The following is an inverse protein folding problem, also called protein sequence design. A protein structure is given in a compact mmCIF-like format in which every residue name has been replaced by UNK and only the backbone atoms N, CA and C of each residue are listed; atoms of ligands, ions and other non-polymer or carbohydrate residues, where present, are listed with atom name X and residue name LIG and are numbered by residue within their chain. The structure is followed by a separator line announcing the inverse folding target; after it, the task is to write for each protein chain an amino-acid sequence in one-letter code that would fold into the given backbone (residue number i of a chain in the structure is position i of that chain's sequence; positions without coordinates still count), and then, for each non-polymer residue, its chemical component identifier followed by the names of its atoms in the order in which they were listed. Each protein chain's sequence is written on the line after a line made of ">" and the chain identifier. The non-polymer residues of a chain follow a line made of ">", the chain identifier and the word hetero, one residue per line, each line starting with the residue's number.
data_IF_971703417285
#
_entry.id   IF_971703417285
#
_cell.length_a   1.000
_cell.length_b   1.000
_cell.length_c   1.000
_cell.angle_alpha   90.00
_cell.angle_beta   90.00
_cell.angle_gamma   90.00
#
_symmetry.space_group_name_H-M   'P 1'
#
loop_
_entity.id
_entity.type
_entity.pdbx_description
1 polymer ?
#
# COMPACT_ATOMS: atom_id res chain seq x y z
N UNK A 1 -9.75 26.57 18.31
CA UNK A 1 -9.61 27.24 16.84
C UNK A 1 -10.03 25.38 15.86
N UNK A 2 -10.80 25.93 14.89
CA UNK A 2 -10.97 24.59 13.88
C UNK A 2 -10.24 24.81 13.09
N UNK A 3 -9.35 23.65 12.90
CA UNK A 3 -8.68 23.27 11.88
C UNK A 3 -9.27 22.00 10.89
N UNK A 4 -10.09 22.28 11.06
CA UNK A 4 -11.23 21.06 10.37
C UNK A 4 -11.63 21.75 8.75
N UNK A 5 -11.60 22.92 8.59
CA UNK A 5 -11.55 23.52 7.27
C UNK A 5 -9.72 24.40 6.64
N UNK A 6 -9.30 23.62 7.27
CA UNK A 6 -8.10 24.51 6.52
C UNK A 6 -7.60 23.59 5.56
N UNK A 7 -7.58 23.80 4.02
CA UNK A 7 -6.81 23.48 3.01
C UNK A 7 -5.51 24.24 2.83
N UNK A 8 -4.37 23.30 2.54
CA UNK A 8 -3.42 23.58 1.70
C UNK A 8 -3.79 24.19 0.42
N UNK A 9 -2.27 24.24 0.12
CA UNK A 9 -2.62 24.88 -1.27
C UNK A 9 -2.86 23.77 -2.59
N UNK A 10 -2.48 22.71 -2.32
CA UNK A 10 -3.16 21.72 -2.88
C UNK A 10 -4.76 20.83 -2.74
N UNK A 11 -5.23 21.70 -2.05
CA UNK A 11 -6.73 21.36 -1.98
C UNK A 11 -7.32 20.24 -0.75
N UNK A 12 -6.35 19.55 -0.33
CA UNK A 12 -5.98 18.63 0.98
C UNK A 12 -6.32 19.12 1.70
N UNK A 13 -7.15 18.39 2.55
CA UNK A 13 -7.55 19.12 4.01
C UNK A 13 -6.22 18.53 4.75
N UNK A 14 -5.79 19.65 6.10
CA UNK A 14 -4.70 19.17 6.61
C UNK A 14 -5.43 18.38 8.09
N UNK A 15 -6.05 17.83 8.18
CA UNK A 15 -6.79 16.61 8.58
C UNK A 15 -6.46 15.79 8.01
N UNK A 16 -6.45 15.57 6.79
CA UNK A 16 -6.13 14.17 5.95
C UNK A 16 -4.81 13.80 5.66
N UNK A 17 -4.09 15.01 5.99
CA UNK A 17 -2.48 14.72 6.29
C UNK A 17 -1.99 13.91 7.51
N UNK A 18 -2.76 14.89 8.38
CA UNK A 18 -2.21 14.02 9.85
C UNK A 18 -2.69 12.30 10.05
N UNK A 19 -4.16 12.39 9.67
CA UNK A 19 -4.23 10.97 9.53
C UNK A 19 -3.31 9.95 8.55
N UNK A 20 -2.61 10.33 7.30
CA UNK A 20 -1.83 9.55 6.57
C UNK A 20 -0.60 9.77 7.71
N UNK A 21 -0.11 10.18 8.18
CA UNK A 21 1.19 10.92 8.62
C UNK A 21 0.96 9.53 9.95
N UNK A 22 -0.06 10.11 10.43
CA UNK A 22 -0.29 8.73 11.85
C UNK A 22 -0.38 7.21 11.27
N UNK A 23 -1.11 7.00 9.96
CA UNK A 23 -1.06 5.93 9.52
C UNK A 23 0.38 5.37 9.33
N UNK A 24 0.95 5.96 8.64
CA UNK A 24 2.21 5.60 7.95
C UNK A 24 2.74 5.04 9.48
N UNK A 25 3.41 5.76 10.03
CA UNK A 25 3.85 5.53 11.65
C UNK A 25 3.39 4.36 12.19
N UNK A 26 2.09 3.96 12.15
CA UNK A 26 1.35 3.10 13.04
C UNK A 26 1.26 1.96 11.80
N UNK A 27 1.54 1.78 10.39
CA UNK A 27 2.00 0.49 9.48
C UNK A 27 3.32 0.22 9.74
N UNK A 28 3.97 1.02 10.16
CA UNK A 28 5.80 0.59 9.75
C UNK A 28 5.88 -0.32 10.68
N UNK A 29 6.69 -1.62 10.15
CA UNK A 29 7.37 -2.44 11.28
C UNK A 29 7.70 -1.72 12.44
N UNK A 30 7.47 -2.96 13.90
CA UNK A 30 7.30 -2.45 15.22
C UNK A 30 8.96 -3.07 15.68
N UNK A 31 9.68 -2.03 15.27
CA UNK A 31 10.91 -1.86 15.96
C UNK A 31 11.41 -1.57 17.19
N UNK A 32 12.34 -1.44 17.76
CA UNK A 32 13.32 -0.08 18.81
C UNK A 32 12.59 1.04 18.83
N UNK A 33 12.42 1.48 17.43
CA UNK A 33 11.03 2.85 17.48
C UNK A 33 10.45 3.04 17.96
N UNK A 34 9.42 1.68 17.90
CA UNK A 34 7.90 1.58 18.36
C UNK A 34 7.37 2.63 19.33
N UNK A 35 7.77 2.94 20.51
CA UNK A 35 7.67 3.64 21.75
C UNK A 35 7.51 5.08 21.11
N UNK A 36 8.63 5.44 20.50
CA UNK A 36 8.97 6.60 20.18
C UNK A 36 7.65 7.10 18.85
N UNK A 37 7.43 6.23 18.00
CA UNK A 37 6.36 6.31 16.69
C UNK A 37 4.83 6.65 18.09
N UNK A 38 4.41 5.90 18.18
CA UNK A 38 3.15 5.85 19.36
C UNK A 38 3.10 6.97 20.03
N UNK A 39 4.06 7.76 20.58
CA UNK A 39 4.36 9.29 21.38
C UNK A 39 3.88 9.85 20.24
N UNK A 40 4.54 10.03 19.32
CA UNK A 40 4.34 10.91 17.81
C UNK A 40 2.58 10.79 17.34
N UNK A 41 2.42 9.41 17.32
CA UNK A 41 1.06 9.43 17.35
C UNK A 41 0.04 10.02 17.99
N UNK A 42 0.37 9.74 19.46
CA UNK A 42 -0.76 10.34 20.15
C UNK A 42 -0.90 12.26 20.17
N UNK A 43 0.29 12.51 19.84
CA UNK A 43 0.61 13.87 19.44
C UNK A 43 -0.31 14.48 17.99
N UNK A 44 -0.40 13.74 17.38
CA UNK A 44 -1.26 13.42 16.27
C UNK A 44 -2.44 13.73 16.18
N UNK A 45 -3.02 12.85 17.24
CA UNK A 45 -4.08 12.81 17.17
C UNK A 45 -5.13 13.57 18.14
N UNK A 46 -4.15 14.30 18.77
CA UNK A 46 -4.80 15.56 19.55
C UNK A 46 -5.05 16.56 18.85
N UNK A 47 -4.80 16.45 17.40
CA UNK A 47 -5.23 17.39 16.43
C UNK A 47 -6.28 16.78 15.33
N UNK A 48 -6.00 15.63 15.39
CA UNK A 48 -7.48 14.42 14.49
C UNK A 48 -8.99 14.59 15.19
N UNK A 49 -9.98 15.41 14.40
CA UNK A 49 -11.12 15.18 14.83
C UNK A 49 -12.30 13.94 14.38
N UNK A 50 -12.88 13.58 15.48
CA UNK A 50 -13.57 12.36 14.64
C UNK A 50 -13.22 11.30 14.66
N UNK A 51 -13.93 10.16 13.60
CA UNK A 51 -14.03 8.88 13.55
C UNK A 51 -12.62 8.35 12.86
N UNK A 52 -11.85 9.13 12.35
CA UNK A 52 -10.42 8.62 11.65
C UNK A 52 -9.55 8.66 13.03
N UNK A 53 -9.69 9.85 13.62
CA UNK A 53 -8.98 9.40 15.03
C UNK A 53 -8.92 8.61 15.74
N UNK A 54 -10.24 8.24 16.58
CA UNK A 54 -11.02 7.34 17.14
C UNK A 54 -10.48 5.73 16.49
N UNK A 55 -10.03 5.51 15.65
CA UNK A 55 -9.83 4.30 13.85
C UNK A 55 -8.44 4.30 14.73
N UNK A 56 -7.74 5.22 14.01
CA UNK A 56 -6.01 5.41 14.28
C UNK A 56 -5.49 5.19 15.93
N UNK A 57 -6.50 5.48 17.39
CA UNK A 57 -6.88 5.40 18.44
C UNK A 57 -6.24 3.98 18.91
N UNK A 58 -7.40 3.36 18.19
CA UNK A 58 -7.63 1.63 18.61
C UNK A 58 -6.37 0.94 18.30
N UNK A 59 -5.59 1.31 17.05
CA UNK A 59 -4.54 0.40 16.75
C UNK A 59 -3.45 0.95 17.21
N UNK A 60 -3.33 2.31 17.83
CA UNK A 60 -2.31 2.87 18.92
C UNK A 60 -2.21 1.92 20.44
N UNK A 61 -3.54 1.78 20.77
CA UNK A 61 -3.37 1.63 22.32
C UNK A 61 -3.85 -0.01 21.79
N UNK A 62 -3.75 -0.55 21.00
CA UNK A 62 -3.71 -1.97 20.45
C UNK A 62 -2.44 -2.38 20.10
N UNK A 63 -1.32 -1.56 19.86
CA UNK A 63 0.25 -1.60 19.84
C UNK A 63 0.84 -1.39 21.00
N UNK A 64 0.65 -0.48 21.64
CA UNK A 64 0.99 -0.10 22.96
C UNK A 64 0.80 -0.96 23.46
N UNK A 65 -0.27 -1.40 24.25
CA UNK A 65 -0.74 -2.73 25.24
C UNK A 65 0.23 -4.09 24.76
N UNK A 66 0.88 -4.49 23.81
CA UNK A 66 1.33 -5.58 23.51
C UNK A 66 3.34 -5.19 23.11
N UNK A 67 3.93 -6.49 24.37
CA UNK A 67 5.54 -6.59 24.45
C UNK A 67 6.03 -6.37 22.36
N UNK A 68 7.07 -5.60 22.28
CA UNK A 68 7.74 -4.97 21.47
C UNK A 68 7.81 -6.83 20.40
N UNK A 69 8.58 -7.73 21.04
CA UNK A 69 8.65 -8.80 20.39
C UNK A 69 7.00 -9.56 19.66
N UNK A 70 6.42 -9.56 20.78
CA UNK A 70 5.28 -10.11 20.08
C UNK A 70 4.07 -8.99 19.30
N UNK A 71 4.80 -8.02 19.34
CA UNK A 71 4.17 -6.91 18.29
C UNK A 71 4.85 -7.12 17.13
N UNK A 72 5.70 -7.23 17.30
CA UNK A 72 7.02 -7.77 15.96
C UNK A 72 6.63 -8.98 15.39
N UNK A 73 6.54 -10.15 15.99
CA UNK A 73 5.71 -11.71 15.45
C UNK A 73 4.26 -11.18 14.79
N UNK A 74 3.20 -10.54 15.44
CA UNK A 74 1.77 -10.08 15.19
C UNK A 74 2.36 -9.38 13.73
N UNK A 75 3.15 -8.76 13.79
CA UNK A 75 3.24 -7.94 12.03
C UNK A 75 3.60 -8.66 10.81
N UNK A 76 4.60 -9.68 11.38
CA UNK A 76 5.06 -10.34 10.21
C UNK A 76 4.45 -11.27 9.86
N UNK A 77 3.20 -12.11 11.24
CA UNK A 77 2.33 -12.85 10.97
C UNK A 77 0.78 -12.33 10.25
N UNK A 78 0.93 -11.04 10.16
CA UNK A 78 0.07 -10.36 9.61
C UNK A 78 0.04 -10.05 7.99
N UNK A 79 1.57 -8.99 7.75
CA UNK A 79 1.50 -8.88 6.39
C UNK A 79 2.45 -9.45 5.63
N UNK A 80 3.05 -10.28 6.36
CA UNK A 80 4.86 -11.18 5.35
C UNK A 80 3.94 -12.32 4.82
N UNK A 81 3.60 -13.22 5.82
CA UNK A 81 3.06 -14.76 5.58
C UNK A 81 1.54 -14.54 5.30
N UNK A 82 1.00 -12.80 4.92
CA UNK A 82 -0.57 -13.10 4.52
C UNK A 82 -0.48 -12.92 3.19
N UNK A 83 0.01 -13.49 1.99
CA UNK A 83 -0.57 -12.41 0.44
C UNK A 83 -1.83 -11.79 0.44
N UNK A 84 -2.71 -12.06 1.30
CA UNK A 84 -4.09 -11.00 1.25
C UNK A 84 -4.07 -9.69 2.03
N UNK A 85 -2.71 -9.25 2.96
CA UNK A 85 -2.68 -8.73 4.07
C UNK A 85 -1.32 -7.29 3.18
N UNK A 86 -1.05 -7.92 2.29
CA UNK A 86 0.18 -7.14 1.65
C UNK A 86 0.26 -5.27 1.31
N UNK A 87 0.77 -5.13 1.90
CA UNK A 87 0.75 -3.48 1.89
C UNK A 87 1.46 -2.93 0.33
N UNK A 88 1.99 -3.58 -0.47
CA UNK A 88 2.14 -3.41 -1.52
C UNK A 88 0.68 -3.36 -2.22
N UNK A 89 0.80 -1.76 -3.07
CA UNK A 89 -0.34 -1.38 -3.51
C UNK A 89 -0.09 -2.04 -4.83
N UNK A 90 0.71 -1.85 -5.66
CA UNK A 90 0.40 -2.53 -7.40
C UNK A 90 0.63 -4.08 -7.37
N UNK A 91 0.85 -4.92 -6.10
CA UNK A 91 0.76 -6.14 -5.75
C UNK A 91 -0.63 -6.68 -6.09
N UNK A 92 -1.86 -5.87 -6.07
CA UNK A 92 -3.21 -6.42 -6.13
C UNK A 92 -3.49 -5.77 -7.78
N UNK A 93 -3.10 -4.99 -8.33
CA UNK A 93 -3.54 -4.81 -9.84
C UNK A 93 -2.63 -5.58 -10.42
N UNK A 94 -1.57 -5.62 -10.60
CA UNK A 94 -0.38 -6.15 -11.78
C UNK A 94 -0.02 -7.55 -11.06
N UNK A 95 0.16 -8.01 -9.81
CA UNK A 95 0.27 -9.29 -8.86
C UNK A 95 1.97 -9.19 -9.31
N UNK A 96 2.81 -10.36 -8.91
CA UNK A 96 4.42 -10.83 -9.09
C UNK A 96 4.85 -11.12 -10.20
N UNK A 97 4.33 -9.77 -11.26
CA UNK A 97 4.74 -9.84 -12.28
C UNK A 97 5.87 -8.83 -12.84
N UNK A 98 6.23 -8.68 -14.23
CA UNK A 98 6.88 -8.12 -15.20
C UNK A 98 5.55 -6.18 -15.02
N UNK A 99 4.86 -6.38 -15.24
CA UNK A 99 3.69 -5.39 -15.45
C UNK A 99 4.02 -4.91 -13.95
N UNK A 100 4.46 -5.09 -12.65
CA UNK A 100 4.33 -4.42 -11.42
C UNK A 100 5.40 -3.49 -11.26
N UNK A 101 6.36 -3.52 -12.27
CA UNK A 101 7.90 -2.42 -12.41
C UNK A 101 6.92 -1.12 -12.94
N UNK A 102 6.39 -1.48 -14.20
CA UNK A 102 5.41 -0.59 -14.74
C UNK A 102 4.74 0.45 -14.20
N UNK A 103 3.60 0.00 -13.02
CA UNK A 103 2.65 0.33 -12.20
C UNK A 103 3.61 1.27 -11.06
N UNK A 104 4.41 0.27 -10.29
CA UNK A 104 5.53 0.97 -9.86
C UNK A 104 6.40 2.43 -10.28
N UNK A 105 6.26 2.27 -11.81
CA UNK A 105 7.62 4.14 -12.17
C UNK A 105 6.25 5.08 -11.96
N UNK A 106 4.87 4.92 -11.59
CA UNK A 106 3.95 6.20 -11.33
C UNK A 106 4.31 6.79 -10.27
N UNK A 107 4.42 6.12 -9.47
CA UNK A 107 4.68 6.41 -7.77
C UNK A 107 6.53 6.79 -7.69
N UNK A 108 6.95 6.01 -8.64
CA UNK A 108 8.47 6.74 -8.56
C UNK A 108 8.61 8.14 -9.36
N UNK A 109 7.72 8.51 -10.00
CA UNK A 109 7.79 9.77 -11.37
C UNK A 109 7.17 10.24 -10.33
N UNK A 110 6.32 10.39 -9.22
CA UNK A 110 5.25 11.44 -8.69
C UNK A 110 6.40 12.16 -7.45
N UNK A 111 7.00 11.28 -7.32
CA UNK A 111 7.98 11.01 -6.10
C UNK A 111 9.38 11.97 -6.64
N UNK A 112 10.18 12.12 -7.60
CA UNK A 112 10.99 12.70 -8.71
C UNK A 112 10.14 14.32 -9.47
N UNK A 113 8.87 14.17 -9.29
CA UNK A 113 8.57 15.64 -9.43
C UNK A 113 8.09 16.40 -8.58
N UNK A 114 7.96 15.74 -7.35
CA UNK A 114 7.98 16.35 -5.97
C UNK A 114 9.07 16.95 -5.57
N UNK A 115 10.37 16.94 -6.08
CA UNK A 115 11.54 17.13 -5.96
C UNK A 115 12.38 15.75 -4.94
N UNK A 116 11.89 15.21 -4.34
CA UNK A 116 12.47 13.51 -3.56
C UNK A 116 12.99 12.49 -4.67
N UNK A 117 13.82 12.04 -4.15
CA UNK A 117 13.88 10.51 -4.63
C UNK A 117 13.64 9.43 -4.23
N UNK A 118 13.35 8.41 -5.21
CA UNK A 118 12.25 7.48 -4.52
C UNK A 118 12.92 6.87 -3.35
N UNK A 119 12.02 6.42 -2.50
CA UNK A 119 12.49 5.42 -1.15
C UNK A 119 13.61 4.29 -1.24
N UNK A 120 15.01 4.44 -0.68
CA UNK A 120 16.21 3.45 -1.31
C UNK A 120 15.92 2.48 0.25
N UNK A 121 15.76 1.22 -0.43
CA UNK A 121 15.66 0.23 0.31
C UNK A 121 14.27 -0.35 0.26
N UNK A 122 13.10 0.46 -0.37
CA UNK A 122 11.85 0.11 0.06
C UNK A 122 10.84 0.32 -1.27
N UNK A 123 10.08 -0.81 -1.53
CA UNK A 123 9.23 -0.20 -2.84
C UNK A 123 8.70 1.16 -2.43
N UNK A 124 8.61 1.38 -4.08
CA UNK A 124 7.93 3.22 -4.04
C UNK A 124 6.72 3.18 -3.55
N UNK A 125 5.87 2.05 -4.11
CA UNK A 125 4.38 1.88 -4.02
C UNK A 125 3.83 1.22 -2.31
N UNK A 126 4.84 1.09 -1.35
CA UNK A 126 4.73 0.16 -0.07
C UNK A 126 3.79 1.52 0.82
N UNK A 127 2.68 0.84 1.51
CA UNK A 127 1.97 1.92 1.70
C UNK A 127 2.41 2.95 2.89
N UNK A 128 2.60 2.44 3.83
CA UNK A 128 3.53 3.35 4.48
C UNK A 128 4.42 4.46 4.08
N UNK A 129 4.83 4.65 3.44
CA UNK A 129 6.12 4.96 2.14
C UNK A 129 5.30 6.43 1.32
N UNK A 130 3.80 5.74 0.78
CA UNK A 130 2.81 6.42 0.02
C UNK A 130 2.06 7.47 1.02
N UNK A 131 2.19 6.92 2.09
CA UNK A 131 1.23 7.69 3.38
C UNK A 131 2.07 8.86 3.68
N UNK A 132 3.67 8.67 4.19
CA UNK A 132 4.28 9.49 4.08
C UNK A 132 4.55 10.39 3.39
N UNK A 133 4.89 10.31 2.13
CA UNK A 133 4.96 10.97 0.99
C UNK A 133 4.02 12.32 1.21
N UNK A 134 2.67 11.42 1.17
CA UNK A 134 1.14 11.89 1.16
C UNK A 134 1.14 13.13 2.06
N UNK A 135 1.93 12.92 3.52
CA UNK A 135 1.63 13.68 4.58
C UNK A 135 2.45 14.42 4.68
N UNK A 136 3.64 14.54 4.06
CA UNK A 136 4.92 15.71 4.03
C UNK A 136 5.48 15.94 3.19
N UNK A 137 5.28 15.85 1.99
CA UNK A 137 6.01 16.39 0.54
C UNK A 137 4.97 16.80 -0.25
N UNK A 138 4.41 15.81 -1.36
CA UNK A 138 3.14 16.80 -2.11
C UNK A 138 1.59 15.82 -1.41
N UNK A 139 0.80 16.60 -0.32
CA UNK A 139 -0.23 15.89 0.01
C UNK A 139 -1.31 15.62 -1.93
N UNK A 140 -0.88 16.49 -2.44
CA UNK A 140 -2.09 16.81 -3.72
C UNK A 140 -1.74 15.11 -4.60
N UNK A 141 -0.12 14.99 -4.99
CA UNK A 141 0.15 13.19 -5.47
C UNK A 141 0.03 12.23 -4.83
N UNK A 142 0.21 12.57 -3.40
CA UNK A 142 -0.07 11.48 -2.94
C UNK A 142 -1.47 10.95 -2.62
N UNK A 143 -2.76 11.99 -2.31
CA UNK A 143 -4.01 12.07 -2.89
C UNK A 143 -4.21 11.41 -3.88
N UNK A 144 -3.76 11.80 -4.79
CA UNK A 144 -3.93 10.82 -6.74
C UNK A 144 -3.82 9.56 -6.34
N UNK A 145 -2.28 9.39 -5.93
CA UNK A 145 -1.97 7.32 -5.41
C UNK A 145 -2.74 7.19 -5.21
N UNK A 146 -2.77 7.43 -3.89
CA UNK A 146 -3.75 6.60 -2.84
C UNK A 146 -5.39 6.67 -3.31
N UNK A 147 -5.81 7.34 -3.73
CA UNK A 147 -7.44 7.40 -4.89
C UNK A 147 -6.98 6.43 -6.43
N UNK A 148 -5.99 6.42 -6.75
CA UNK A 148 -6.14 5.50 -7.84
C UNK A 148 -6.33 3.99 -7.16
N UNK A 149 -5.41 3.84 -5.92
CA UNK A 149 -5.19 2.41 -5.76
C UNK A 149 -6.17 2.41 -4.27
N UNK A 150 -7.51 2.63 -4.55
CA UNK A 150 -8.69 2.99 -4.10
C UNK A 150 -8.84 1.40 -3.51
N UNK A 151 -9.16 0.22 -4.55
CA UNK A 151 -9.41 -1.07 -4.40
C UNK A 151 -8.37 -2.43 -3.87
N UNK A 152 -7.10 -1.50 -3.68
CA UNK A 152 -6.14 -1.85 -3.40
C UNK A 152 -6.16 -2.20 -1.92
N UNK A 153 -6.69 -0.50 -1.34
CA UNK A 153 -6.95 -0.45 0.29
C UNK A 153 -7.72 -0.75 0.78
N UNK A 154 -9.35 -1.17 0.12
CA UNK A 154 -10.59 -1.95 0.36
C UNK A 154 -10.24 -3.24 0.42
N UNK A 155 -9.20 -3.98 -0.44
CA UNK A 155 -9.13 -5.49 -0.20
C UNK A 155 -8.08 -5.54 0.89
N UNK A 156 -7.18 -5.19 1.51
CA UNK A 156 -6.44 -5.17 2.25
C UNK A 156 -7.27 -4.51 3.85
N UNK A 157 -7.98 -3.96 3.32
CA UNK A 157 -8.98 -3.03 4.78
C UNK A 157 -9.88 -4.59 5.00
N UNK A 158 -10.68 -4.89 3.82
CA UNK A 158 -11.22 -6.19 4.48
C UNK A 158 -10.35 -7.17 5.22
N UNK A 159 -9.25 -7.99 4.51
CA UNK A 159 -8.34 -9.18 4.90
C UNK A 159 -8.03 -8.62 6.17
N UNK A 160 -7.79 -7.66 6.79
CA UNK A 160 -7.18 -6.75 8.47
C UNK A 160 -8.06 -7.50 8.96
N UNK A 161 -9.74 -6.76 8.65
CA UNK A 161 -10.79 -7.12 9.43
C UNK A 161 -11.14 -8.52 9.91
N UNK A 162 -11.52 -9.47 8.52
CA UNK A 162 -11.49 -10.38 8.51
C UNK A 162 -10.46 -11.63 9.93
N UNK A 163 -9.28 -11.08 9.25
CA UNK A 163 -8.16 -11.65 10.29
C UNK A 163 -8.05 -11.32 11.78
N UNK A 164 -9.46 -10.38 12.18
CA UNK A 164 -9.81 -9.57 13.68
C UNK A 164 -8.17 -8.87 13.90
N UNK A 165 -6.75 -8.16 13.13
CA UNK A 165 -5.85 -7.28 13.09
C UNK A 165 -5.99 -6.00 13.51
N UNK A 166 -5.31 -5.49 14.35
CA UNK A 166 -5.04 -4.36 14.97
C UNK A 166 -4.77 -3.12 13.87
N UNK A 167 -4.44 -3.62 12.99
CA UNK A 167 -4.07 -2.57 11.83
C UNK A 167 -5.33 -2.18 11.00
N UNK A 168 -6.92 -2.79 10.83
CA UNK A 168 -7.61 -2.81 10.37
C UNK A 168 -8.38 -1.60 10.30
N UNK A 169 -8.29 -0.95 11.41
CA UNK A 169 -8.57 0.39 12.03
C UNK A 169 -8.06 1.64 11.76
N UNK A 170 -6.41 1.79 11.23
CA UNK A 170 -6.08 2.12 10.49
C UNK A 170 -5.84 2.28 9.18
N UNK A 171 -6.41 1.04 8.42
CA UNK A 171 -6.55 1.21 7.15
C UNK A 171 -8.08 1.94 6.78
N UNK A 172 -9.33 1.39 7.86
CA UNK A 172 -10.22 2.42 7.50
C UNK A 172 -10.19 3.75 7.42
N UNK A 173 -9.41 4.40 8.84
CA UNK A 173 -9.09 5.74 8.24
C UNK A 173 -8.66 6.35 7.40
N UNK A 174 -7.48 5.66 6.86
CA UNK A 174 -6.48 6.26 5.77
C UNK A 174 -8.21 6.36 4.59
N UNK A 175 -9.11 5.22 4.31
CA UNK A 175 -10.06 4.98 3.71
C UNK A 175 -11.09 6.06 3.33
N UNK A 176 -11.34 6.53 4.83
CA UNK A 176 -12.29 7.75 5.08
C UNK A 176 -11.92 9.23 4.46
N UNK A 177 -10.29 8.97 4.67
CA UNK A 177 -9.90 10.68 3.99
C UNK A 177 -10.03 10.28 2.47
N UNK A 178 -10.59 9.44 1.31
CA UNK A 178 -10.40 9.21 0.16
C UNK A 178 -11.78 9.47 -0.55
N UNK A 179 -11.98 9.59 -1.40
CA UNK A 179 -13.44 9.88 -2.29
C UNK A 179 -14.28 8.21 -1.91
N UNK A 180 -15.12 8.19 -1.96
CA UNK A 180 -16.46 6.71 -1.73
C UNK A 180 -16.14 5.86 -2.36
N UNK A 181 -15.70 5.13 -2.77
CA UNK A 181 -15.66 3.92 -3.62
C UNK A 181 -16.80 3.74 -4.45
N UNK A 182 -16.66 3.50 -5.89
CA UNK A 182 -17.94 3.87 -6.61
C UNK A 182 -17.84 2.39 -6.16
N UNK A 183 -19.51 1.72 -6.88
CA UNK A 183 -20.15 0.40 -7.02
C UNK A 183 -19.41 -0.35 -7.77
N UNK A 184 -18.55 0.14 -9.12
CA UNK A 184 -17.54 -0.66 -9.47
C UNK A 184 -16.40 -0.80 -8.94
N UNK A 185 -15.70 -0.26 -7.92
CA UNK A 185 -14.13 -0.27 -7.28
C UNK A 185 -14.86 -1.29 -6.26
N UNK A 186 -16.15 -1.24 -5.70
CA UNK A 186 -16.39 -2.20 -4.61
C UNK A 186 -16.45 -3.44 -5.05
N UNK A 187 -17.57 -3.90 -6.30
CA UNK A 187 -17.51 -5.04 -7.01
C UNK A 187 -15.80 -5.49 -7.36
N UNK A 188 -14.93 -4.68 -8.06
CA UNK A 188 -13.70 -5.19 -7.84
C UNK A 188 -12.99 -5.71 -6.68
N UNK A 189 -13.26 -5.02 -5.59
CA UNK A 189 -12.09 -5.14 -4.38
C UNK A 189 -12.88 -6.78 -3.96
N UNK A 190 -14.27 -6.84 -3.87
CA UNK A 190 -14.68 -8.16 -3.61
C UNK A 190 -13.88 -9.26 -4.39
N UNK A 191 -13.97 -9.17 -5.77
CA UNK A 191 -13.98 -10.34 -6.67
C UNK A 191 -11.84 -10.52 -6.58
N UNK A 192 -11.04 -9.26 -6.23
CA UNK A 192 -9.67 -9.26 -5.99
C UNK A 192 -9.75 -10.01 -4.86
N UNK A 193 -10.50 -9.71 -3.49
CA UNK A 193 -10.56 -10.45 -2.41
C UNK A 193 -10.67 -12.04 -2.63
N UNK A 194 -11.87 -12.75 -3.30
CA UNK A 194 -11.83 -13.75 -3.67
C UNK A 194 -10.84 -14.56 -4.20
N UNK A 195 -10.44 -13.81 -5.64
CA UNK A 195 -9.70 -14.34 -6.42
C UNK A 195 -8.16 -14.51 -5.97
N UNK A 196 -7.73 -13.59 -5.80
CA UNK A 196 -6.19 -12.93 -5.45
C UNK A 196 -5.52 -11.78 -6.60
N UNK A 197 -4.66 -11.50 -6.59
CA UNK A 197 -4.12 -10.50 -7.26
C UNK A 197 -3.79 -11.65 -8.63
N UNK A 198 -3.35 -10.84 -9.81
CA UNK A 198 -3.29 -11.25 -10.93
C UNK A 198 -2.11 -12.65 -11.21
N UNK A 199 -1.76 -13.48 -11.45
CA UNK A 199 -1.00 -14.60 -11.32
C UNK A 199 -0.01 -14.20 -12.73
N UNK A 200 1.04 -14.52 -13.05
CA UNK A 200 2.01 -14.41 -14.04
C UNK A 200 1.52 -15.43 -14.84
N UNK A 201 1.20 -15.14 -16.08
CA UNK A 201 0.61 -16.08 -17.08
C UNK A 201 1.88 -16.48 -17.47
N UNK A 202 3.35 -17.06 -16.99
CA UNK A 202 4.45 -17.57 -17.38
C UNK A 202 4.39 -18.91 -18.10
N UNK A 203 4.11 -18.79 -19.78
CA UNK A 203 4.73 -20.04 -20.65
C UNK A 203 4.00 -20.97 -20.90
N UNK A 204 2.42 -21.02 -20.93
CA UNK A 204 1.99 -22.18 -21.59
C UNK A 204 1.90 -22.15 -22.90
N UNK A 205 3.02 -21.10 -23.25
CA UNK A 205 2.95 -21.06 -24.93
C UNK A 205 3.76 -22.23 -25.40
N UNK A 206 3.74 -23.67 -25.95
CA UNK A 206 4.50 -24.68 -25.66
C UNK A 206 5.58 -23.90 -26.97
N UNK A 207 6.93 -24.08 -26.56
CA UNK A 207 7.88 -23.90 -27.30
C UNK A 207 7.89 -24.87 -28.36
N UNK A 208 7.27 -24.25 -29.63
CA UNK A 208 7.33 -25.15 -31.02
C UNK A 208 8.97 -24.34 -31.43
N UNK A 209 9.58 -25.91 -30.62
CA UNK A 209 11.27 -25.93 -31.12
C UNK A 209 11.13 -26.19 -32.94
N UNK A 210 10.71 -25.20 -33.65
CA UNK A 210 11.10 -25.46 -35.10
C UNK A 210 12.40 -25.31 -35.66
N UNK A 211 12.66 -26.40 -35.40
CA UNK A 211 14.17 -27.04 -35.74
C UNK A 211 14.71 -27.07 -37.09
N UNK A 212 14.89 -25.82 -37.82
CA UNK A 212 15.40 -26.25 -39.12
C UNK A 212 15.79 -27.48 -40.00
N UNK A 213 15.48 -27.59 -40.74
CA UNK A 213 15.84 -28.88 -41.50
C UNK A 213 17.84 -28.52 -41.71
N UNK A 214 18.04 -29.89 -41.31
CA UNK A 214 19.39 -29.86 -41.45
C UNK A 214 20.17 -29.84 -43.02
N UNK A 215 20.71 -28.77 -43.90
CA UNK A 215 21.16 -28.79 -44.82
C UNK A 215 21.89 -29.63 -45.13
N UNK A 216 21.43 -31.12 -46.06
CA UNK A 216 22.40 -32.20 -46.66
C UNK A 216 23.40 -31.30 -47.45
N UNK A 217 24.99 -31.52 -47.05
CA UNK A 217 26.05 -30.90 -47.82
C UNK A 217 26.35 -32.59 -48.58
N UNK A 218 26.23 -31.51 -50.31
CA UNK A 218 26.05 -32.49 -51.47
C UNK A 218 27.14 -32.74 -51.55
N UNK A 219 26.88 -34.41 -51.78
CA UNK A 219 28.44 -35.66 -52.35
C UNK A 219 29.03 -35.56 -53.41
N UNK A 220 30.36 -34.90 -52.84
CA UNK A 220 31.15 -35.09 -54.30
C UNK A 220 30.82 -35.64 -55.54
N UNK A 221 30.54 -34.60 -56.51
CA UNK A 221 30.50 -35.41 -57.97
C UNK A 221 32.06 -36.53 -58.55
N UNK A 222 32.07 -37.44 -58.86
CA UNK A 222 33.08 -38.08 -59.22
C UNK A 222 33.19 -37.62 -60.92
#
# INVERSE_FOLDING_TARGET
>A
MRLHRLRDRSGVRVQDRLVWQAASLLLAYPDDGLTGRLDTVAELLGHVAGPAGELLGHTAAALRAREPMAAAMDYVATFDLRRRATMYLTYWTAGDTRNRGREMLAFATAYREAGVPPPIGEAPDYLPVVLEFAATVDPGAGRRLLSAHRVPLDVLRGALADAGSPYAPTVAAVCATLPVATDQEARRADRLAKIGPPAEAVGLQAFTLTVPPRRQEGAPSV
#
